data_IF_747495636837
#
_entry.id   IF_747495636837
#
_cell.length_a   1.000
_cell.length_b   1.000
_cell.length_c   1.000
_cell.angle_alpha   90.00
_cell.angle_beta   90.00
_cell.angle_gamma   90.00
#
_symmetry.space_group_name_H-M   'P 1'
#
loop_
_entity.id
_entity.type
_entity.pdbx_description
1 polymer ?
#
# COMPACT_ATOMS: atom_id res chain seq x y z
N UNK A 1 -73.82 -48.56 17.46
CA UNK A 1 -72.39 -49.44 17.22
C UNK A 1 -71.97 -48.73 16.28
N UNK A 2 -70.78 -47.98 16.25
CA UNK A 2 -70.45 -47.27 15.30
C UNK A 2 -69.28 -48.31 14.63
N UNK A 3 -70.09 -47.82 12.80
CA UNK A 3 -69.38 -49.08 11.57
C UNK A 3 -67.84 -48.20 11.88
N UNK A 4 -66.80 -48.56 11.99
CA UNK A 4 -65.35 -48.33 11.81
C UNK A 4 -65.23 -48.79 10.52
N UNK A 5 -65.05 -47.56 9.61
CA UNK A 5 -64.83 -47.66 8.15
C UNK A 5 -63.28 -48.83 8.05
N UNK A 6 -63.42 -49.47 7.12
CA UNK A 6 -62.58 -50.38 6.75
C UNK A 6 -60.84 -50.17 6.30
N UNK A 7 -60.99 -48.44 5.71
CA UNK A 7 -59.94 -47.83 5.90
C UNK A 7 -59.27 -47.39 7.18
N UNK A 8 -60.03 -47.68 8.31
CA UNK A 8 -59.34 -46.89 9.60
C UNK A 8 -58.63 -48.38 10.12
N UNK A 9 -59.30 -49.72 9.56
CA UNK A 9 -58.33 -50.48 9.86
C UNK A 9 -57.35 -51.12 9.32
N UNK A 10 -57.43 -50.67 7.59
CA UNK A 10 -56.13 -51.10 6.76
C UNK A 10 -55.13 -50.38 6.91
N UNK A 11 -54.98 -48.62 7.65
CA UNK A 11 -54.15 -48.33 7.94
C UNK A 11 -53.16 -48.76 9.70
N UNK A 12 -53.93 -49.44 10.16
CA UNK A 12 -53.42 -50.36 11.36
C UNK A 12 -52.38 -51.48 10.84
N UNK A 13 -51.99 -51.75 9.55
CA UNK A 13 -51.40 -52.78 9.44
C UNK A 13 -50.07 -52.41 8.11
N UNK A 14 -50.36 -51.18 8.04
CA UNK A 14 -48.85 -50.50 7.19
C UNK A 14 -48.04 -49.93 8.66
N UNK A 15 -47.15 -49.80 8.71
CA UNK A 15 -46.49 -48.69 9.10
C UNK A 15 -46.20 -47.50 8.59
N UNK A 16 -47.13 -46.46 8.97
CA UNK A 16 -47.05 -45.64 8.16
C UNK A 16 -45.98 -44.27 7.94
N UNK A 17 -45.11 -44.35 9.19
CA UNK A 17 -43.96 -43.87 9.48
C UNK A 17 -42.19 -44.98 9.04
N UNK A 18 -42.84 -46.10 8.61
CA UNK A 18 -41.54 -46.62 8.24
C UNK A 18 -40.62 -46.61 7.25
N UNK A 19 -41.23 -45.35 6.28
CA UNK A 19 -40.16 -44.71 5.11
C UNK A 19 -39.44 -43.27 6.07
N UNK A 20 -40.09 -42.95 6.78
CA UNK A 20 -39.27 -41.73 8.08
C UNK A 20 -38.26 -42.40 8.72
N UNK A 21 -38.92 -43.57 9.42
CA UNK A 21 -37.95 -44.18 9.92
C UNK A 21 -36.54 -44.57 9.53
N UNK A 22 -36.92 -45.22 8.50
CA UNK A 22 -35.62 -45.52 7.01
C UNK A 22 -34.56 -44.40 6.73
N UNK A 23 -35.39 -43.22 6.80
CA UNK A 23 -34.78 -42.15 6.23
C UNK A 23 -33.88 -41.52 7.46
N UNK A 24 -34.37 -41.42 8.70
CA UNK A 24 -33.70 -41.30 9.61
C UNK A 24 -32.55 -41.82 9.89
N UNK A 25 -32.34 -43.56 9.86
CA UNK A 25 -31.28 -44.46 10.28
C UNK A 25 -30.38 -44.32 9.05
N UNK A 26 -30.97 -43.97 7.76
CA UNK A 26 -29.85 -44.31 6.58
C UNK A 26 -30.40 -42.89 6.13
N UNK A 27 -29.81 -41.45 5.88
CA UNK A 27 -30.32 -40.15 5.65
C UNK A 27 -29.75 -40.38 3.96
N UNK A 28 -28.53 -40.84 3.73
CA UNK A 28 -27.66 -40.97 2.63
C UNK A 28 -28.29 -41.87 1.27
N UNK A 29 -29.31 -42.96 1.63
CA UNK A 29 -30.09 -43.74 0.78
C UNK A 29 -30.83 -43.21 0.11
N UNK A 30 -31.70 -41.81 0.72
CA UNK A 30 -32.69 -41.19 0.33
C UNK A 30 -32.79 -40.75 -1.16
N UNK A 31 -33.88 -41.41 -1.88
CA UNK A 31 -33.37 -41.31 -3.22
C UNK A 31 -33.01 -42.37 -4.16
N UNK A 32 -32.76 -43.29 -3.47
CA UNK A 32 -32.26 -44.92 -3.63
C UNK A 32 -33.80 -45.67 -3.96
N UNK A 33 -33.48 -46.93 -4.41
CA UNK A 33 -34.50 -47.54 -4.49
C UNK A 33 -35.15 -48.17 -3.22
N UNK A 34 -34.64 -47.54 -2.55
CA UNK A 34 -34.71 -48.39 -0.97
C UNK A 34 -35.71 -47.31 -0.31
N UNK A 35 -35.43 -45.95 -0.59
CA UNK A 35 -36.19 -45.05 -0.12
C UNK A 35 -36.70 -44.26 -1.36
N UNK A 36 -37.42 -44.26 -2.20
CA UNK A 36 -37.49 -43.86 -3.21
C UNK A 36 -38.64 -42.52 -3.15
N UNK A 37 -37.93 -41.54 -3.54
CA UNK A 37 -38.57 -39.85 -3.30
C UNK A 37 -39.52 -39.99 -4.91
N UNK A 38 -41.00 -39.72 -4.65
CA UNK A 38 -41.86 -39.05 -5.83
C UNK A 38 -42.80 -38.12 -5.45
N UNK A 39 -42.58 -37.16 -6.45
CA UNK A 39 -43.77 -35.64 -5.32
C UNK A 39 -45.65 -36.18 -5.85
N UNK A 40 -45.56 -36.98 -6.23
CA UNK A 40 -47.39 -37.44 -6.04
C UNK A 40 -47.45 -38.06 -4.47
N UNK A 41 -46.11 -38.68 -4.01
CA UNK A 41 -46.36 -39.61 -2.84
C UNK A 41 -45.52 -39.31 -1.54
N UNK A 42 -46.20 -38.18 -0.75
CA UNK A 42 -45.70 -37.70 0.07
C UNK A 42 -45.68 -38.79 1.36
N UNK A 43 -44.44 -38.39 2.17
CA UNK A 43 -44.81 -39.61 3.13
C UNK A 43 -44.56 -38.86 4.52
N UNK A 44 -45.18 -39.54 5.83
CA UNK A 44 -45.22 -39.05 6.86
C UNK A 44 -44.20 -39.08 7.42
N UNK A 45 -43.77 -37.75 8.76
CA UNK A 45 -42.53 -37.72 8.85
C UNK A 45 -42.04 -36.25 9.14
N UNK A 46 -41.19 -36.05 10.16
CA UNK A 46 -40.93 -35.01 10.39
C UNK A 46 -39.85 -34.58 9.91
N UNK A 47 -39.39 -33.50 9.43
CA UNK A 47 -38.43 -32.82 8.70
C UNK A 47 -37.74 -31.35 8.64
N UNK A 48 -37.11 -31.09 7.95
CA UNK A 48 -36.55 -29.35 8.14
C UNK A 48 -36.65 -29.02 6.25
N UNK A 49 -36.37 -27.61 6.76
CA UNK A 49 -36.41 -27.33 4.90
C UNK A 49 -35.87 -25.91 5.34
N UNK A 50 -34.74 -24.76 4.41
CA UNK A 50 -34.55 -23.91 4.38
C UNK A 50 -34.46 -23.52 2.89
N UNK A 51 -34.93 -21.92 2.88
CA UNK A 51 -34.30 -21.16 1.47
C UNK A 51 -33.35 -21.14 1.15
N UNK A 52 -32.18 -20.69 0.25
CA UNK A 52 -31.32 -20.41 -0.04
C UNK A 52 -31.05 -19.70 1.25
N UNK A 53 -30.04 -19.12 1.99
CA UNK A 53 -29.54 -18.12 2.88
C UNK A 53 -30.66 -18.05 4.33
N UNK A 54 -31.47 -18.59 4.29
CA UNK A 54 -32.48 -18.52 5.07
C UNK A 54 -32.46 -19.60 6.27
N UNK A 55 -32.96 -19.39 7.76
CA UNK A 55 -32.87 -20.22 8.88
C UNK A 55 -33.68 -21.53 8.32
N UNK A 56 -33.29 -22.91 8.92
CA UNK A 56 -34.39 -24.04 9.00
C UNK A 56 -35.90 -23.79 9.65
N UNK A 57 -36.90 -23.90 8.67
CA UNK A 57 -37.99 -24.10 9.56
C UNK A 57 -38.36 -25.60 9.33
N UNK A 58 -38.66 -26.25 10.64
CA UNK A 58 -39.23 -27.65 10.85
C UNK A 58 -40.86 -27.61 9.77
N UNK A 59 -40.53 -28.77 9.85
CA UNK A 59 -42.18 -29.15 8.66
C UNK A 59 -42.45 -30.61 9.60
N UNK A 60 -43.41 -30.67 9.54
CA UNK A 60 -44.53 -31.96 10.14
C UNK A 60 -45.12 -32.18 8.94
N UNK A 61 -45.54 -33.59 8.43
CA UNK A 61 -46.25 -34.32 7.74
C UNK A 61 -46.58 -35.62 8.13
N UNK A 62 -48.39 -35.15 8.25
CA UNK A 62 -48.57 -36.14 9.48
C UNK A 62 -50.30 -36.57 9.01
N UNK A 63 -51.45 -37.67 9.26
CA UNK A 63 -52.88 -37.71 8.89
C UNK A 63 -52.93 -37.37 11.03
N UNK A 64 -54.38 -35.80 10.27
CA UNK A 64 -54.41 -35.63 11.97
C UNK A 64 -55.40 -36.65 12.96
N UNK A 65 -55.70 -36.98 13.92
CA UNK A 65 -56.74 -37.24 14.99
C UNK A 65 -58.00 -37.55 13.90
N UNK A 66 -58.51 -38.79 13.46
CA UNK A 66 -60.10 -39.01 13.03
C UNK A 66 -60.01 -38.40 11.66
N UNK A 67 -58.69 -37.95 10.68
CA UNK A 67 -58.71 -37.85 9.52
C UNK A 67 -57.65 -38.57 8.54
N UNK A 68 -58.55 -39.28 7.37
CA UNK A 68 -57.84 -39.76 6.60
C UNK A 68 -57.13 -39.08 5.54
N UNK A 69 -56.90 -37.65 6.26
CA UNK A 69 -56.48 -36.39 5.11
C UNK A 69 -55.21 -36.19 5.23
N UNK A 70 -54.21 -36.27 4.72
CA UNK A 70 -52.87 -35.50 5.27
C UNK A 70 -52.20 -34.39 4.93
N UNK A 71 -52.04 -33.75 6.40
CA UNK A 71 -51.72 -32.80 6.31
C UNK A 71 -50.57 -32.32 6.73
N UNK A 72 -50.31 -30.67 5.90
CA UNK A 72 -48.25 -30.49 6.20
C UNK A 72 -48.40 -29.33 6.86
N UNK A 73 -47.39 -29.03 7.97
CA UNK A 73 -47.04 -27.73 8.42
C UNK A 73 -45.63 -27.56 8.23
N UNK A 74 -45.57 -26.06 7.99
CA UNK A 74 -44.38 -25.53 7.93
C UNK A 74 -43.91 -24.06 8.89
N UNK A 75 -43.46 -24.68 10.05
CA UNK A 75 -42.95 -23.24 10.74
C UNK A 75 -43.99 -22.82 11.42
N UNK A 76 -44.89 -24.11 11.62
CA UNK A 76 -46.30 -24.06 11.98
C UNK A 76 -47.41 -23.58 11.32
N UNK A 77 -47.15 -23.07 10.62
CA UNK A 77 -48.26 -22.71 8.89
C UNK A 77 -48.71 -23.93 8.04
N UNK A 78 -49.94 -24.53 7.95
CA UNK A 78 -50.89 -25.31 7.23
C UNK A 78 -50.02 -24.83 5.89
N UNK A 79 -49.21 -26.19 4.91
CA UNK A 79 -48.90 -25.52 3.93
C UNK A 79 -50.29 -26.52 2.91
N UNK A 80 -50.12 -25.68 1.69
CA UNK A 80 -52.05 -26.37 0.89
C UNK A 80 -50.85 -27.07 -0.15
N UNK A 81 -49.75 -26.78 -0.52
CA UNK A 81 -49.35 -27.77 -1.26
C UNK A 81 -48.24 -28.85 -0.84
N UNK A 82 -48.74 -29.95 -0.41
CA UNK A 82 -47.91 -31.27 0.33
C UNK A 82 -46.76 -31.62 -1.04
N UNK A 83 -47.41 -31.97 -1.53
CA UNK A 83 -46.55 -32.59 -3.01
C UNK A 83 -44.84 -31.78 -3.32
N UNK A 84 -45.45 -30.57 -3.29
CA UNK A 84 -44.12 -29.51 -3.63
C UNK A 84 -43.26 -29.21 -2.50
N UNK A 85 -43.81 -29.02 -0.86
CA UNK A 85 -43.21 -29.27 0.07
C UNK A 85 -42.48 -30.59 -0.02
N UNK A 86 -42.71 -31.79 -0.04
CA UNK A 86 -42.13 -32.97 -0.05
C UNK A 86 -40.91 -33.09 -0.58
N UNK A 87 -40.90 -32.59 -1.72
CA UNK A 87 -39.80 -32.59 -2.92
C UNK A 87 -38.60 -32.00 -1.99
N UNK A 88 -39.04 -31.09 -1.52
CA UNK A 88 -37.69 -30.08 -0.48
C UNK A 88 -37.33 -30.65 0.89
N UNK A 89 -38.35 -31.34 1.11
CA UNK A 89 -38.33 -31.53 2.70
C UNK A 89 -37.64 -33.17 3.61
N UNK A 90 -38.23 -33.67 2.56
CA UNK A 90 -37.79 -35.40 2.30
C UNK A 90 -36.25 -35.66 2.47
N UNK A 91 -35.37 -35.03 2.11
CA UNK A 91 -33.83 -35.13 2.16
C UNK A 91 -33.31 -34.89 3.59
N UNK A 92 -34.52 -34.35 4.31
CA UNK A 92 -33.62 -33.84 5.65
C UNK A 92 -34.72 -33.88 6.81
N UNK A 93 -34.97 -35.67 7.18
CA UNK A 93 -35.61 -35.84 7.70
C UNK A 93 -34.76 -35.88 9.11
N UNK A 94 -35.93 -35.50 10.71
CA UNK A 94 -35.28 -34.72 11.95
C UNK A 94 -35.97 -36.15 12.97
N UNK A 95 -35.60 -36.29 14.26
CA UNK A 95 -35.77 -36.41 15.23
C UNK A 95 -37.28 -35.65 15.60
N UNK A 96 -38.36 -36.65 16.20
CA UNK A 96 -39.62 -35.69 17.10
C UNK A 96 -39.10 -34.65 17.88
N UNK A 97 -37.86 -35.19 18.73
CA UNK A 97 -37.41 -34.39 19.63
C UNK A 97 -36.97 -33.10 18.98
N UNK A 98 -36.21 -32.98 17.62
CA UNK A 98 -35.53 -32.04 17.30
C UNK A 98 -36.33 -30.79 16.74
N UNK A 99 -37.53 -31.75 16.18
CA UNK A 99 -38.53 -30.77 15.42
C UNK A 99 -39.56 -29.98 16.56
N UNK A 100 -39.90 -30.47 18.09
CA UNK A 100 -40.21 -29.88 18.81
C UNK A 100 -39.63 -28.71 19.37
N UNK A 101 -38.59 -29.26 19.22
CA UNK A 101 -37.23 -28.09 20.00
C UNK A 101 -37.41 -27.02 19.10
N UNK A 102 -37.65 -27.09 17.80
CA UNK A 102 -37.26 -26.33 16.58
C UNK A 102 -38.71 -25.56 16.26
N UNK A 103 -39.86 -26.18 16.37
CA UNK A 103 -41.46 -25.79 16.69
C UNK A 103 -41.35 -24.39 17.90
N UNK A 104 -40.74 -25.11 19.21
CA UNK A 104 -40.53 -24.16 20.51
C UNK A 104 -39.44 -23.09 20.31
N UNK A 105 -38.73 -22.56 19.31
CA UNK A 105 -37.67 -21.76 19.34
C UNK A 105 -36.38 -21.89 19.58
N UNK A 106 -36.20 -22.65 19.99
CA UNK A 106 -35.25 -23.68 20.84
C UNK A 106 -33.84 -23.60 19.90
N UNK A 107 -33.73 -23.79 18.54
CA UNK A 107 -32.97 -24.20 17.64
C UNK A 107 -32.82 -25.72 16.99
N UNK A 108 -32.20 -26.08 16.45
CA UNK A 108 -31.40 -27.07 15.90
C UNK A 108 -30.15 -27.75 16.92
N UNK A 109 -30.16 -29.02 16.96
CA UNK A 109 -29.34 -29.47 17.62
C UNK A 109 -27.76 -29.29 16.95
N UNK A 110 -27.93 -29.24 15.53
CA UNK A 110 -26.45 -29.37 14.85
C UNK A 110 -26.50 -27.94 14.71
N UNK A 111 -26.97 -27.01 14.59
CA UNK A 111 -26.88 -25.60 14.41
C UNK A 111 -26.44 -25.23 15.75
N UNK A 112 -25.54 -24.12 15.88
CA UNK A 112 -25.12 -23.20 16.60
C UNK A 112 -26.33 -22.34 16.70
N UNK A 113 -26.76 -21.77 18.26
CA UNK A 113 -28.07 -20.62 18.10
C UNK A 113 -27.87 -19.71 17.53
N UNK A 114 -28.92 -19.06 16.50
CA UNK A 114 -28.29 -17.55 15.64
C UNK A 114 -28.21 -16.81 17.33
N UNK A 115 -27.49 -15.85 17.00
CA UNK A 115 -27.65 -14.30 17.74
C UNK A 115 -29.03 -13.46 17.91
N UNK A 116 -29.78 -13.12 18.59
CA UNK A 116 -30.90 -12.39 18.36
C UNK A 116 -30.46 -11.29 17.36
N UNK A 117 -30.64 -11.51 16.04
CA UNK A 117 -30.68 -10.01 15.34
C UNK A 117 -31.48 -9.25 15.24
N UNK A 118 -31.51 -8.32 14.90
CA UNK A 118 -32.65 -6.88 14.70
C UNK A 118 -33.46 -7.81 13.23
N UNK A 119 -34.70 -7.95 13.84
CA UNK A 119 -35.21 -8.85 12.61
C UNK A 119 -35.80 -7.74 11.15
N UNK A 120 -36.27 -8.57 10.10
CA UNK A 120 -36.44 -8.32 8.92
C UNK A 120 -37.14 -6.65 8.63
N UNK A 121 -37.74 -6.21 9.78
CA UNK A 121 -38.63 -5.08 9.79
C UNK A 121 -38.27 -4.11 10.54
N UNK A 122 -36.59 -4.03 10.51
CA UNK A 122 -36.05 -2.88 11.23
C UNK A 122 -35.89 -1.57 10.36
N UNK A 123 -36.70 -1.43 10.04
CA UNK A 123 -36.63 -0.02 8.58
C UNK A 123 -35.72 1.29 9.29
N UNK A 124 -35.51 1.47 10.32
CA UNK A 124 -35.09 2.41 10.90
C UNK A 124 -33.35 2.50 11.61
N UNK A 125 -32.75 1.37 11.66
CA UNK A 125 -31.52 0.94 12.01
C UNK A 125 -30.83 1.48 11.16
N UNK A 126 -29.28 2.00 11.77
CA UNK A 126 -28.03 2.43 11.06
C UNK A 126 -27.64 0.89 10.50
N UNK A 127 -27.21 1.06 9.20
CA UNK A 127 -26.80 -0.86 8.86
C UNK A 127 -25.25 -0.44 9.28
N UNK A 128 -24.90 0.32 9.80
CA UNK A 128 -23.26 -0.45 10.66
C UNK A 128 -23.91 -0.62 12.21
N UNK A 129 -24.90 0.07 13.19
CA UNK A 129 -24.82 -0.48 14.04
C UNK A 129 -25.90 -1.43 14.28
N UNK A 130 -26.97 -1.98 13.28
CA UNK A 130 -27.72 -3.84 13.51
C UNK A 130 -26.11 -4.59 13.26
N UNK A 131 -25.18 -4.31 12.03
CA UNK A 131 -24.48 -5.39 11.49
C UNK A 131 -23.73 -5.72 12.88
N UNK A 132 -22.99 -4.08 13.65
CA UNK A 132 -22.48 -4.60 14.75
C UNK A 132 -22.86 -5.14 16.04
N UNK A 133 -24.30 -5.03 16.18
CA UNK A 133 -25.09 -6.11 17.07
C UNK A 133 -24.98 -7.27 16.52
N UNK A 134 -25.40 -7.72 15.44
CA UNK A 134 -25.18 -8.84 14.91
C UNK A 134 -23.33 -9.73 14.79
N UNK A 135 -22.10 -8.58 15.02
CA UNK A 135 -21.28 -9.04 15.21
C UNK A 135 -21.09 -9.35 17.00
N UNK A 136 -21.25 -8.60 17.60
CA UNK A 136 -21.20 -8.65 18.73
C UNK A 136 -21.31 -10.23 19.42
N UNK A 137 -23.34 -10.43 18.92
CA UNK A 137 -23.88 -11.77 19.43
C UNK A 137 -23.15 -12.85 18.84
N UNK A 138 -22.67 -12.85 17.55
CA UNK A 138 -22.47 -14.41 17.12
C UNK A 138 -20.79 -14.56 17.42
N UNK A 139 -19.77 -12.88 18.04
CA UNK A 139 -18.85 -13.38 18.63
C UNK A 139 -18.54 -14.13 20.19
N UNK A 140 -19.66 -13.80 21.02
CA UNK A 140 -20.05 -13.96 22.32
C UNK A 140 -20.31 -15.29 22.19
N UNK A 141 -21.06 -15.77 21.32
CA UNK A 141 -21.01 -17.46 21.27
C UNK A 141 -19.74 -18.27 21.02
N UNK A 142 -18.95 -17.60 19.62
CA UNK A 142 -17.98 -17.96 19.15
C UNK A 142 -16.84 -18.45 20.42
N UNK A 143 -16.77 -17.19 21.21
CA UNK A 143 -15.46 -17.14 22.16
C UNK A 143 -16.11 -17.61 23.71
N UNK A 144 -17.25 -18.16 23.66
CA UNK A 144 -18.22 -19.40 24.54
C UNK A 144 -17.39 -21.02 24.07
N UNK A 145 -17.82 -21.53 22.87
CA UNK A 145 -17.12 -22.67 22.54
C UNK A 145 -16.20 -23.17 22.90
N UNK A 146 -14.57 -21.31 22.16
CA UNK A 146 -13.28 -21.69 22.55
C UNK A 146 -13.09 -21.59 23.96
N UNK A 147 -13.58 -20.94 25.01
CA UNK A 147 -13.62 -21.25 26.48
C UNK A 147 -13.63 -22.53 27.04
N UNK A 148 -14.91 -23.30 26.21
CA UNK A 148 -14.94 -24.70 27.20
C UNK A 148 -13.99 -25.51 25.71
N UNK A 149 -13.35 -24.97 24.94
CA UNK A 149 -12.45 -26.37 24.12
C UNK A 149 -13.36 -26.78 22.93
N UNK A 150 -12.49 -26.71 21.72
CA UNK A 150 -13.73 -27.45 20.65
C UNK A 150 -12.65 -29.15 20.73
N UNK A 151 -13.82 -29.97 21.00
CA UNK A 151 -13.03 -31.64 21.59
C UNK A 151 -13.90 -32.69 21.24
N UNK A 152 -15.08 -32.43 20.70
CA UNK A 152 -16.14 -33.45 19.93
C UNK A 152 -15.79 -33.28 18.28
N UNK A 153 -16.65 -33.77 17.73
CA UNK A 153 -16.89 -33.40 16.23
C UNK A 153 -17.86 -32.26 16.14
N UNK A 154 -19.00 -32.82 16.91
CA UNK A 154 -20.33 -31.68 16.91
C UNK A 154 -19.29 -30.18 17.71
N UNK A 155 -18.49 -29.69 18.03
CA UNK A 155 -17.95 -28.78 18.45
C UNK A 155 -17.27 -28.86 17.41
N UNK A 156 -16.50 -29.19 16.79
CA UNK A 156 -16.20 -28.56 15.66
C UNK A 156 -17.09 -28.42 14.50
N UNK A 157 -17.85 -28.68 14.28
CA UNK A 157 -18.93 -28.54 13.11
C UNK A 157 -19.60 -27.44 13.46
N UNK A 158 -20.22 -27.02 14.55
CA UNK A 158 -21.17 -25.96 15.03
C UNK A 158 -19.54 -24.68 14.69
N UNK A 159 -17.99 -24.99 15.32
CA UNK A 159 -17.35 -24.01 15.17
C UNK A 159 -16.85 -23.48 13.62
N UNK A 160 -16.76 -24.59 12.86
CA UNK A 160 -17.17 -24.30 11.12
C UNK A 160 -18.17 -23.24 10.66
N UNK A 161 -19.22 -23.48 11.23
CA UNK A 161 -20.57 -22.83 10.92
C UNK A 161 -20.51 -21.24 11.24
N UNK A 162 -19.83 -20.72 12.70
CA UNK A 162 -19.59 -19.93 13.77
C UNK A 162 -18.37 -19.30 12.66
N UNK A 163 -17.92 -19.44 12.19
CA UNK A 163 -16.10 -19.05 11.35
C UNK A 163 -17.01 -18.83 10.13
N UNK A 164 -17.90 -19.32 9.51
CA UNK A 164 -18.69 -18.94 8.48
C UNK A 164 -19.42 -17.88 8.36
N UNK A 165 -20.27 -17.71 9.27
CA UNK A 165 -20.86 -16.71 9.89
C UNK A 165 -20.31 -15.27 10.23
N UNK A 166 -19.49 -15.37 10.62
CA UNK A 166 -18.10 -14.43 11.16
C UNK A 166 -17.55 -13.56 9.52
N UNK A 167 -17.43 -14.63 9.36
CA UNK A 167 -16.51 -14.42 7.58
C UNK A 167 -17.40 -13.20 6.97
N UNK A 168 -18.86 -14.07 6.82
CA UNK A 168 -19.85 -13.42 6.30
C UNK A 168 -20.29 -11.85 6.69
N UNK A 169 -20.28 -11.58 7.93
CA UNK A 169 -20.19 -10.50 9.09
C UNK A 169 -19.10 -9.19 8.12
N UNK A 170 -18.13 -9.85 8.43
CA UNK A 170 -17.01 -9.13 7.83
C UNK A 170 -17.02 -8.78 5.98
N UNK A 171 -17.24 -9.46 5.45
CA UNK A 171 -17.55 -9.39 3.71
C UNK A 171 -18.86 -8.35 3.79
N UNK A 172 -19.85 -8.01 4.56
CA UNK A 172 -20.92 -6.94 4.34
C UNK A 172 -20.26 -6.23 5.15
N UNK A 173 -19.65 -6.01 6.38
CA UNK A 173 -18.93 -4.65 6.76
C UNK A 173 -17.65 -4.27 5.49
N UNK A 174 -17.63 -5.11 4.60
CA UNK A 174 -16.40 -4.48 3.90
C UNK A 174 -17.05 -3.72 2.39
N UNK A 175 -17.88 -4.75 2.27
CA UNK A 175 -19.21 -4.11 1.45
C UNK A 175 -20.17 -2.43 1.82
N UNK A 176 -20.42 -2.63 2.86
CA UNK A 176 -21.03 -1.33 3.40
C UNK A 176 -19.67 0.14 3.61
N UNK A 177 -18.82 -0.39 4.17
CA UNK A 177 -17.57 0.46 3.97
C UNK A 177 -17.56 0.79 2.54
N UNK A 178 -17.45 0.19 1.21
CA UNK A 178 -17.25 0.23 0.07
C UNK A 178 -18.04 1.08 -0.32
N UNK A 179 -19.49 0.69 -0.28
CA UNK A 179 -20.41 2.06 -0.90
C UNK A 179 -20.39 2.63 -0.05
N UNK A 180 -20.50 3.32 0.86
CA UNK A 180 -19.88 4.66 1.72
C UNK A 180 -18.71 5.68 1.15
N UNK A 181 -17.71 4.65 1.00
CA UNK A 181 -16.38 5.16 0.91
C UNK A 181 -15.55 5.88 -0.15
N UNK A 182 -16.96 4.80 -1.93
CA UNK A 182 -16.78 5.07 -3.28
C UNK A 182 -16.55 5.96 -3.63
N UNK A 183 -17.73 6.89 -3.58
CA UNK A 183 -18.30 8.08 -4.08
C UNK A 183 -17.06 9.08 -3.52
N UNK A 184 -16.37 9.64 -2.41
CA UNK A 184 -15.57 10.24 -1.41
C UNK A 184 -14.21 9.82 -2.51
N UNK A 185 -13.96 8.50 -2.73
CA UNK A 185 -12.27 7.99 -3.64
C UNK A 185 -12.56 8.58 -4.52
N UNK A 186 -13.75 8.58 -5.32
CA UNK A 186 -14.13 9.02 -7.02
C UNK A 186 -14.05 10.12 -7.01
N UNK A 187 -14.30 11.08 -5.89
CA UNK A 187 -14.35 12.69 -5.74
C UNK A 187 -12.79 13.09 -5.54
N UNK A 188 -12.67 12.12 -4.50
CA UNK A 188 -11.12 12.31 -4.81
C UNK A 188 -9.70 12.07 -6.00
N UNK A 189 -9.98 11.11 -6.68
CA UNK A 189 -9.57 11.01 -7.74
C UNK A 189 -9.69 12.23 -8.83
N UNK A 190 -11.29 12.58 -9.13
CA UNK A 190 -11.51 13.72 -10.06
C UNK A 190 -10.83 14.80 -9.54
N UNK A 191 -10.38 15.55 -8.04
CA UNK A 191 -9.59 16.03 -7.68
C UNK A 191 -8.41 16.17 -7.91
N UNK A 192 -7.52 14.87 -7.60
CA UNK A 192 -6.24 14.42 -7.93
C UNK A 192 -5.49 14.53 -9.92
N UNK A 193 -6.94 13.99 -10.79
CA UNK A 193 -6.53 14.09 -12.13
C UNK A 193 -6.44 15.33 -12.75
N UNK A 194 -7.74 16.28 -12.35
CA UNK A 194 -7.52 17.87 -12.37
C UNK A 194 -6.10 18.41 -11.66
N UNK A 195 -5.90 18.36 -10.74
CA UNK A 195 -4.40 18.71 -10.33
C UNK A 195 -3.31 18.24 -11.43
N UNK A 196 -3.17 17.20 -11.28
CA UNK A 196 -2.20 15.94 -11.72
C UNK A 196 -2.36 16.58 -13.21
N UNK A 197 -2.95 16.84 -14.47
CA UNK A 197 -2.84 17.24 -16.02
C UNK A 197 -2.91 18.78 -15.57
N UNK A 198 -2.90 19.51 -14.95
CA UNK A 198 -2.53 20.70 -14.62
C UNK A 198 -1.21 20.60 -14.11
N UNK A 199 -0.60 20.18 -12.91
CA UNK A 199 0.79 19.89 -12.79
C UNK A 199 1.80 19.18 -14.41
N UNK A 200 1.33 18.13 -14.46
CA UNK A 200 1.68 17.42 -15.55
C UNK A 200 1.94 18.36 -17.00
N UNK A 201 1.09 19.13 -16.99
CA UNK A 201 1.03 19.78 -18.64
C UNK A 201 1.92 21.11 -17.79
N UNK A 202 2.21 22.08 -17.03
CA UNK A 202 3.04 22.71 -16.86
C UNK A 202 4.03 22.13 -16.27
N UNK A 203 4.99 21.39 -15.94
CA UNK A 203 5.79 20.86 -15.38
C UNK A 203 6.25 20.14 -16.74
N UNK A 204 6.07 19.72 -17.62
CA UNK A 204 6.77 19.54 -18.79
C UNK A 204 7.13 20.52 -19.70
N UNK A 205 5.88 21.90 -19.71
CA UNK A 205 5.78 22.69 -20.45
C UNK A 205 7.22 24.35 -19.13
N UNK A 206 6.47 24.05 -18.07
CA UNK A 206 7.71 25.20 -17.35
C UNK A 206 9.08 24.89 -16.92
N UNK A 207 9.34 23.24 -17.11
CA UNK A 207 10.33 22.62 -16.96
C UNK A 207 11.10 22.34 -18.41
N UNK A 208 10.30 22.56 -19.44
CA UNK A 208 11.33 23.02 -20.56
C UNK A 208 11.17 24.38 -20.80
N UNK A 209 10.88 25.60 -20.72
CA UNK A 209 11.10 26.79 -20.73
C UNK A 209 11.82 26.89 -19.36
N UNK A 210 12.19 26.41 -18.36
CA UNK A 210 12.95 26.96 -16.90
C UNK A 210 14.16 26.05 -17.36
N UNK A 211 14.05 25.47 -17.93
CA UNK A 211 15.62 24.62 -19.08
C UNK A 211 16.08 25.50 -19.71
N UNK A 212 15.45 25.99 -20.63
CA UNK A 212 15.77 26.96 -21.99
C UNK A 212 16.26 28.55 -21.14
N UNK A 213 15.85 28.70 -20.17
CA UNK A 213 15.81 30.02 -19.01
C UNK A 213 17.27 29.92 -18.62
N UNK A 214 17.58 28.21 -17.68
CA UNK A 214 19.16 28.08 -17.36
C UNK A 214 19.72 27.88 -18.62
N UNK A 215 19.64 27.33 -19.94
CA UNK A 215 20.92 26.95 -20.77
C UNK A 215 20.97 28.97 -21.00
N UNK A 216 19.90 29.56 -21.54
CA UNK A 216 20.50 31.05 -21.52
C UNK A 216 21.15 31.72 -20.96
N UNK A 217 20.84 31.52 -19.47
CA UNK A 217 22.04 32.15 -18.08
C UNK A 217 23.09 31.29 -18.23
N UNK A 218 22.98 29.68 -18.94
CA UNK A 218 24.40 29.32 -18.47
C UNK A 218 25.43 29.90 -19.88
N UNK A 219 24.51 30.44 -20.46
CA UNK A 219 25.61 30.64 -21.52
C UNK A 219 26.18 32.11 -21.65
N UNK A 220 24.96 32.92 -21.27
CA UNK A 220 25.82 34.01 -20.78
C UNK A 220 27.34 34.12 -19.60
N UNK A 221 26.77 33.57 -18.13
CA UNK A 221 27.61 33.30 -17.47
C UNK A 221 28.99 32.46 -18.17
N UNK A 222 29.09 31.31 -19.12
CA UNK A 222 29.95 30.99 -19.78
C UNK A 222 31.32 32.06 -20.63
N UNK A 223 30.53 33.29 -21.21
CA UNK A 223 30.73 34.39 -21.75
C UNK A 223 31.43 35.33 -20.87
N UNK A 224 30.94 35.44 -20.01
CA UNK A 224 31.06 36.51 -19.12
C UNK A 224 32.32 35.81 -18.37
N UNK A 225 32.67 34.44 -17.80
CA UNK A 225 33.65 33.43 -17.31
C UNK A 225 34.71 33.85 -18.67
N UNK A 226 34.79 33.70 -19.28
CA UNK A 226 35.71 33.92 -20.62
C UNK A 226 35.89 35.85 -21.17
N UNK A 227 35.83 36.23 -20.38
CA UNK A 227 35.40 37.73 -20.82
C UNK A 227 36.74 38.03 -19.78
N UNK A 228 36.53 37.69 -18.60
CA UNK A 228 37.05 37.46 -17.49
C UNK A 228 38.14 36.94 -17.48
N UNK A 229 38.12 35.68 -17.94
CA UNK A 229 39.73 35.23 -17.83
C UNK A 229 40.52 35.79 -18.62
N UNK A 230 40.07 36.89 -19.91
CA UNK A 230 40.64 37.11 -20.63
C UNK A 230 41.20 38.97 -19.84
N UNK A 231 40.86 39.33 -19.56
CA UNK A 231 40.63 40.44 -18.49
C UNK A 231 41.68 39.83 -17.47
N UNK A 232 41.90 38.84 -16.79
CA UNK A 232 42.73 38.14 -15.66
C UNK A 232 44.37 38.03 -16.85
N UNK A 233 44.05 37.59 -17.65
CA UNK A 233 45.08 37.49 -18.45
C UNK A 233 45.99 38.50 -18.64
N UNK A 234 45.85 39.53 -19.37
CA UNK A 234 46.29 40.99 -19.61
C UNK A 234 46.57 41.28 -18.50
N UNK A 235 45.48 41.50 -17.41
CA UNK A 235 46.16 41.57 -15.84
C UNK A 235 47.26 41.57 -15.23
N UNK A 236 47.47 39.94 -15.42
CA UNK A 236 48.67 39.41 -14.98
C UNK A 236 49.64 39.70 -15.53
N UNK A 237 49.94 39.98 -17.14
CA UNK A 237 50.72 40.35 -17.92
C UNK A 237 50.88 41.92 -17.58
N UNK A 238 50.23 43.10 -17.16
CA UNK A 238 50.82 43.93 -17.06
C UNK A 238 51.01 44.04 -15.48
N UNK A 239 50.39 43.13 -14.40
CA UNK A 239 50.98 43.16 -13.08
C UNK A 239 52.49 42.49 -13.25
N UNK A 240 52.86 41.64 -14.16
CA UNK A 240 54.08 40.71 -14.05
C UNK A 240 55.31 42.19 -15.15
N UNK A 241 54.61 42.42 -15.80
CA UNK A 241 55.73 43.83 -15.98
C UNK A 241 55.94 44.96 -15.10
N UNK A 242 54.28 45.62 -14.61
CA UNK A 242 54.71 46.80 -13.41
C UNK A 242 56.00 46.01 -12.00
N UNK A 243 55.37 44.61 -11.78
CA UNK A 243 56.74 44.10 -10.94
C UNK A 243 58.18 44.04 -11.81
N UNK A 244 58.36 44.06 -12.50
CA UNK A 244 59.63 44.21 -13.39
C UNK A 244 60.44 45.40 -13.14
N UNK A 245 59.35 46.40 -13.81
CA UNK A 245 59.71 47.79 -13.93
C UNK A 245 60.03 48.09 -12.24
N UNK A 246 59.06 48.26 -11.52
CA UNK A 246 59.65 48.41 -9.83
C UNK A 246 60.56 47.58 -9.25
N UNK A 247 61.02 46.16 -9.55
CA UNK A 247 62.47 45.63 -9.21
C UNK A 247 63.51 46.25 -10.38
N UNK A 248 63.11 46.51 -11.24
CA UNK A 248 64.36 47.49 -12.02
C UNK A 248 64.78 48.42 -11.40
N UNK A 249 63.48 49.52 -11.02
CA UNK A 249 63.51 50.59 -10.88
C UNK A 249 64.25 50.63 -9.23
N UNK A 250 64.22 49.50 -8.22
CA UNK A 250 64.35 49.29 -6.95
C UNK A 250 66.33 48.86 -6.94
N UNK A 251 66.71 48.43 -7.58
CA UNK A 251 67.61 48.00 -8.52
C UNK A 251 68.66 48.92 -8.90
N UNK A 252 68.25 50.08 -9.75
CA UNK A 252 68.50 50.97 -9.65
C UNK A 252 68.79 51.88 -8.86
N UNK A 253 68.27 52.56 -7.24
CA UNK A 253 68.30 53.18 -6.55
C UNK A 253 69.38 52.62 -5.70
N UNK A 254 69.19 51.07 -5.65
CA UNK A 254 70.75 50.41 -5.05
C UNK A 254 71.53 50.88 -5.43
N UNK A 255 71.69 50.16 -6.74
CA UNK A 255 72.82 50.57 -7.24
C UNK A 255 73.27 52.52 -7.26
N UNK A 256 72.49 53.36 -7.67
CA UNK A 256 72.90 54.56 -7.20
C UNK A 256 73.77 54.73 -5.43
N UNK A 257 72.82 53.81 -4.90
CA UNK A 257 73.60 54.08 -3.41
C UNK A 257 74.73 53.64 -3.01
N UNK A 258 74.93 52.22 -3.94
CA UNK A 258 76.49 51.36 -3.91
C UNK A 258 77.58 52.52 -4.35
N UNK A 259 77.02 53.17 -5.34
CA UNK A 259 77.66 54.27 -6.17
C UNK A 259 78.62 55.75 -5.39
N UNK A 260 78.00 55.93 -4.16
CA UNK A 260 78.14 56.99 -3.32
C UNK A 260 79.13 56.44 -2.26
N UNK A 261 79.02 54.95 -1.89
CA UNK A 261 79.91 54.49 -1.19
C UNK A 261 81.34 54.57 -2.16
N UNK A 262 81.53 54.07 -3.09
CA UNK A 262 82.67 54.07 -3.57
C UNK A 262 83.57 55.06 -4.47
N UNK A 263 82.42 56.50 -4.41
CA UNK A 263 82.72 58.09 -5.12
C UNK A 263 83.46 58.81 -4.34
N UNK A 264 83.21 58.90 -2.81
CA UNK A 264 83.74 59.80 -1.50
C UNK A 264 83.73 61.34 -2.56
N UNK A 265 82.78 62.24 -1.90
CA UNK A 265 82.28 63.27 -2.65
C UNK A 265 82.77 64.34 -1.65
N UNK A 266 83.71 65.19 -1.95
CA UNK A 266 84.26 66.18 -1.46
C UNK A 266 83.60 67.69 -1.47
N UNK A 267 82.60 68.06 -2.38
CA UNK A 267 82.30 69.31 -1.94
C UNK A 267 80.46 69.61 -1.88
N UNK A 268 80.06 70.73 -1.29
CA UNK A 268 78.92 70.77 -1.10
C UNK A 268 77.81 70.65 -2.08
N UNK A 269 77.93 71.71 -3.37
CA UNK A 269 77.19 71.61 -4.23
C UNK A 269 76.82 70.47 -5.32
N UNK A 270 78.13 69.02 -5.14
CA UNK A 270 78.02 67.83 -5.62
C UNK A 270 77.24 67.14 -4.60
N UNK A 271 77.07 67.45 -2.98
CA UNK A 271 76.30 66.72 -2.34
C UNK A 271 74.95 67.41 -2.45
N UNK A 272 74.72 68.48 -2.69
CA UNK A 272 73.41 68.68 -3.11
C UNK A 272 72.47 68.61 -4.78
N UNK A 273 73.31 68.23 -5.24
CA UNK A 273 72.88 67.30 -7.02
C UNK A 273 73.02 66.00 -6.95
N UNK A 274 73.64 65.33 -5.88
CA UNK A 274 73.48 64.34 -5.53
C UNK A 274 72.32 63.56 -4.93
N UNK A 275 71.98 64.67 -3.89
CA UNK A 275 70.43 64.55 -2.92
C UNK A 275 69.52 64.14 -3.80
N UNK A 276 69.37 65.26 -5.03
CA UNK A 276 68.03 65.89 -5.72
C UNK A 276 68.00 64.69 -6.95
N UNK A 277 69.32 63.38 -7.27
CA UNK A 277 69.44 62.41 -7.81
C UNK A 277 68.66 61.18 -7.15
N UNK A 278 68.69 61.15 -6.17
CA UNK A 278 68.51 60.46 -5.25
C UNK A 278 66.97 60.47 -4.49
N UNK A 279 66.30 61.57 -4.39
CA UNK A 279 65.17 61.97 -4.08
C UNK A 279 64.38 61.89 -5.49
N UNK A 280 65.40 61.62 -6.81
CA UNK A 280 64.78 61.93 -7.92
C UNK A 280 64.37 59.90 -8.43
N UNK A 281 65.21 59.33 -7.81
CA UNK A 281 64.99 58.06 -8.13
C UNK A 281 64.18 57.50 -7.27
N UNK A 282 64.31 57.53 -5.57
CA UNK A 282 63.19 56.83 -5.03
C UNK A 282 61.66 57.67 -5.10
N UNK A 283 61.57 58.37 -5.90
CA UNK A 283 59.83 58.92 -6.18
C UNK A 283 59.84 58.11 -7.29
N UNK A 284 60.58 58.01 -8.65
CA UNK A 284 60.32 57.22 -9.67
C UNK A 284 60.12 55.87 -8.56
N UNK A 285 61.33 55.30 -7.70
CA UNK A 285 61.04 53.64 -7.81
C UNK A 285 59.40 53.37 -7.20
N UNK A 286 58.89 54.90 -5.99
CA UNK A 286 57.87 54.82 -5.08
C UNK A 286 56.94 54.23 -6.24
N UNK A 287 56.56 55.14 -7.28
CA UNK A 287 56.15 56.05 -8.36
C UNK A 287 55.68 53.97 -8.99
N UNK A 288 56.90 53.51 -9.51
CA UNK A 288 56.61 52.38 -9.70
C UNK A 288 56.14 51.00 -8.52
N UNK A 289 56.24 51.15 -7.96
CA UNK A 289 56.10 50.55 -6.46
C UNK A 289 54.13 50.84 -6.80
N UNK A 290 53.72 51.53 -6.26
CA UNK A 290 52.57 51.82 -6.57
C UNK A 290 51.69 51.33 -7.72
N UNK A 291 52.32 51.34 -8.81
CA UNK A 291 51.58 50.87 -10.31
C UNK A 291 51.61 49.75 -10.23
N UNK A 292 52.83 48.75 -9.80
CA UNK A 292 52.84 47.60 -9.52
C UNK A 292 51.46 46.91 -8.71
N UNK A 293 51.37 47.59 -7.42
CA UNK A 293 50.29 47.36 -6.47
C UNK A 293 48.85 47.70 -7.02
N UNK A 294 48.68 48.83 -7.71
CA UNK A 294 47.22 49.10 -8.67
C UNK A 294 46.77 47.95 -9.35
N UNK A 295 47.88 47.33 -10.20
CA UNK A 295 48.08 46.24 -11.46
C UNK A 295 47.66 45.08 -10.78
N UNK A 296 48.73 44.69 -9.36
CA UNK A 296 48.26 43.25 -8.51
C UNK A 296 46.52 43.24 -8.30
N UNK A 297 45.87 44.75 -7.44
CA UNK A 297 44.30 44.72 -7.52
C UNK A 297 43.84 44.60 -8.65
N UNK A 298 43.95 45.46 -9.30
CA UNK A 298 43.46 45.14 -10.95
C UNK A 298 43.29 43.51 -11.47
N UNK A 299 44.21 42.66 -11.06
CA UNK A 299 44.40 41.50 -11.60
C UNK A 299 43.58 40.29 -10.80
N UNK A 300 42.44 40.92 -9.70
CA UNK A 300 42.36 39.91 -8.95
C UNK A 300 40.72 39.40 -9.54
N UNK A 301 40.22 38.13 -8.95
CA UNK A 301 39.06 37.80 -9.76
C UNK A 301 37.87 38.45 -9.28
N UNK A 302 37.09 38.51 -10.25
CA UNK A 302 35.33 39.45 -9.96
C UNK A 302 34.77 37.91 -9.63
N UNK A 303 33.53 37.93 -8.93
CA UNK A 303 32.72 36.27 -8.63
C UNK A 303 31.74 36.98 -10.30
N UNK A 304 31.40 35.83 -10.80
CA UNK A 304 31.08 36.26 -11.74
C UNK A 304 29.24 35.40 -11.06
N UNK A 305 28.41 36.25 -11.43
CA UNK A 305 27.00 35.68 -11.35
C UNK A 305 26.14 36.69 -11.64
N UNK A 306 24.71 35.98 -11.76
CA UNK A 306 23.76 36.35 -12.63
C UNK A 306 22.10 36.54 -10.96
N UNK A 307 21.41 37.07 -11.80
CA UNK A 307 20.17 37.64 -10.92
C UNK A 307 20.46 38.38 -9.58
N UNK A 308 19.41 38.27 -9.04
CA UNK A 308 18.88 39.44 -7.63
C UNK A 308 19.36 38.92 -6.63
N UNK A 309 18.90 39.29 -5.04
CA UNK A 309 19.60 38.72 -3.83
C UNK A 309 18.36 38.07 -3.88
N UNK A 310 18.43 36.69 -3.47
CA UNK A 310 17.54 35.71 -3.46
C UNK A 310 17.23 34.64 -4.56
N UNK A 311 17.72 35.31 -5.61
CA UNK A 311 17.58 34.31 -6.91
C UNK A 311 19.58 34.38 -7.99
N UNK A 312 20.13 34.34 -7.08
CA UNK A 312 21.27 34.68 -7.71
C UNK A 312 21.91 33.02 -8.16
N UNK A 313 22.39 33.14 -9.65
CA UNK A 313 23.07 31.89 -10.13
C UNK A 313 24.56 31.90 -10.41
N UNK A 314 24.93 30.72 -9.96
CA UNK A 314 26.56 30.10 -10.43
C UNK A 314 26.89 29.33 -10.87
N UNK A 315 28.39 29.05 -11.64
CA UNK A 315 28.63 27.48 -12.36
C UNK A 315 29.26 27.45 -11.13
N UNK A 316 28.93 25.67 -11.12
CA UNK A 316 30.11 24.95 -9.98
C UNK A 316 30.33 23.67 -10.92
N UNK A 317 31.22 22.94 -10.47
CA UNK A 317 31.93 22.06 -10.45
C UNK A 317 31.14 20.92 -9.58
N UNK A 318 30.72 19.62 -10.43
CA UNK A 318 30.21 19.05 -9.59
C UNK A 318 30.57 17.23 -10.29
N UNK A 319 30.81 16.54 -9.02
CA UNK A 319 31.60 15.24 -9.43
C UNK A 319 30.49 14.08 -9.94
N UNK A 320 30.16 13.65 -10.98
CA UNK A 320 29.45 12.43 -11.43
C UNK A 320 30.68 11.12 -11.44
N UNK A 321 29.73 9.95 -10.92
CA UNK A 321 30.07 9.03 -11.34
C UNK A 321 29.42 8.19 -12.59
N UNK A 322 30.88 7.69 -13.02
CA UNK A 322 30.49 6.67 -14.74
C UNK A 322 30.39 5.52 -14.23
N UNK A 323 29.55 4.33 -13.99
CA UNK A 323 29.88 2.89 -14.39
C UNK A 323 30.80 2.46 -15.77
N UNK A 324 32.44 2.51 -16.06
CA UNK A 324 32.56 1.84 -17.12
C UNK A 324 33.07 1.16 -17.57
N UNK A 325 33.27 0.06 -16.22
CA UNK A 325 33.01 -1.62 -16.10
C UNK A 325 31.89 -2.01 -15.10
N UNK A 326 30.95 -2.87 -15.79
CA UNK A 326 29.74 -3.44 -15.11
C UNK A 326 30.14 -4.47 -13.78
N UNK A 327 30.88 -5.46 -14.61
CA UNK A 327 31.35 -6.71 -13.81
C UNK A 327 32.35 -6.45 -12.73
N UNK A 328 33.65 -5.40 -12.96
CA UNK A 328 34.25 -5.34 -11.80
C UNK A 328 33.96 -4.20 -10.61
N UNK A 329 32.57 -3.54 -11.36
CA UNK A 329 31.84 -2.36 -10.08
C UNK A 329 31.14 -3.41 -9.28
N UNK A 330 30.49 -4.00 -9.88
CA UNK A 330 29.49 -5.23 -8.44
C UNK A 330 30.14 -6.32 -8.26
N UNK A 331 31.18 -6.34 -8.51
CA UNK A 331 32.10 -7.08 -7.18
C UNK A 331 33.05 -6.56 -6.74
N UNK A 332 33.19 -5.12 -6.53
CA UNK A 332 33.70 -4.12 -5.91
C UNK A 332 32.81 -4.06 -4.49
N UNK A 333 31.12 -3.75 -5.22
CA UNK A 333 30.20 -3.29 -3.96
C UNK A 333 29.47 -4.96 -3.41
N UNK A 334 29.69 -6.15 -4.28
CA UNK A 334 28.69 -7.07 -3.66
C UNK A 334 28.50 -7.09 -1.89
N UNK A 335 29.28 -7.24 -1.32
CA UNK A 335 29.62 -6.89 0.07
C UNK A 335 28.76 -6.25 0.61
N UNK A 336 28.37 -5.14 0.30
CA UNK A 336 27.32 -3.95 1.07
C UNK A 336 26.08 -4.41 0.97
N UNK A 337 25.65 -3.83 2.01
CA UNK A 337 24.00 -4.78 2.87
C UNK A 337 23.50 -4.40 2.22
N UNK A 338 22.75 -3.33 1.48
CA UNK A 338 22.30 -3.10 0.54
C UNK A 338 22.12 -3.87 -0.53
N UNK A 339 23.21 -4.25 -1.04
CA UNK A 339 23.36 -5.02 -2.77
C UNK A 339 22.66 -6.01 -1.85
N UNK A 340 22.93 -6.75 -0.51
CA UNK A 340 22.58 -8.26 -0.19
C UNK A 340 21.20 -8.27 -0.04
N UNK A 341 20.74 -7.03 0.29
CA UNK A 341 18.38 -6.89 1.18
C UNK A 341 18.34 -6.64 -0.58
N UNK A 342 19.16 -6.31 -1.75
CA UNK A 342 18.39 -6.19 -3.10
C UNK A 342 17.94 -7.75 -3.42
N UNK A 343 19.04 -8.33 -3.43
CA UNK A 343 19.50 -9.45 -3.81
C UNK A 343 18.38 -10.41 -3.41
N UNK A 344 18.37 -10.52 -1.70
CA UNK A 344 17.53 -11.59 -1.37
C UNK A 344 15.82 -11.35 -1.36
N UNK A 345 15.70 -9.46 -1.76
CA UNK A 345 14.22 -9.47 -2.25
C UNK A 345 14.03 -10.53 -3.62
N UNK A 346 14.92 -10.01 -4.54
CA UNK A 346 14.89 -10.71 -5.60
C UNK A 346 14.25 -11.98 -5.28
N UNK A 347 15.28 -12.97 -4.78
CA UNK A 347 15.17 -14.18 -4.13
C UNK A 347 13.67 -14.42 -3.83
N UNK A 348 13.25 -14.09 -3.02
CA UNK A 348 11.74 -14.03 -2.44
C UNK A 348 10.91 -13.86 -3.45
N UNK A 349 10.74 -12.76 -4.62
CA UNK A 349 10.06 -12.35 -5.81
C UNK A 349 10.13 -14.10 -6.89
N UNK A 350 11.38 -14.61 -7.04
CA UNK A 350 11.49 -15.74 -7.84
C UNK A 350 11.23 -17.31 -6.92
N UNK A 351 11.01 -16.78 -5.77
CA UNK A 351 10.35 -18.70 -5.20
C UNK A 351 9.32 -18.31 -4.91
N UNK A 352 8.68 -17.07 -5.33
CA UNK A 352 6.99 -17.16 -5.43
C UNK A 352 6.62 -17.48 -6.55
N UNK A 353 6.91 -17.66 -7.85
CA UNK A 353 6.95 -17.98 -9.19
C UNK A 353 7.45 -19.44 -9.03
N UNK A 354 8.08 -20.15 -8.39
CA UNK A 354 8.84 -21.23 -8.48
C UNK A 354 9.64 -21.40 -9.17
N UNK A 355 10.24 -20.61 -9.36
CA UNK A 355 11.60 -20.45 -10.34
C UNK A 355 12.72 -20.23 -9.30
N UNK A 356 13.53 -21.14 -9.05
CA UNK A 356 14.89 -21.73 -8.29
C UNK A 356 15.99 -21.16 -9.22
N UNK A 357 16.88 -20.53 -8.97
CA UNK A 357 18.29 -20.19 -9.85
C UNK A 357 19.36 -20.39 -8.79
N UNK A 358 20.45 -20.76 -9.14
CA UNK A 358 21.71 -21.27 -8.46
C UNK A 358 21.86 -20.37 -7.54
N UNK A 359 22.11 -20.74 -6.21
CA UNK A 359 22.55 -20.52 -4.90
C UNK A 359 21.33 -19.92 -4.23
N UNK A 360 20.66 -20.32 -4.22
CA UNK A 360 19.08 -20.19 -3.90
C UNK A 360 17.90 -21.44 -3.87
N UNK A 361 17.42 -21.93 -2.88
CA UNK A 361 16.54 -23.26 -2.16
C UNK A 361 14.99 -22.29 -1.81
N UNK A 362 14.44 -22.76 -2.26
CA UNK A 362 13.31 -22.60 -1.97
C UNK A 362 12.63 -23.87 -0.64
N UNK A 363 11.56 -23.02 0.28
CA UNK A 363 11.17 -23.94 1.41
C UNK A 363 9.97 -23.61 1.36
N UNK A 364 9.08 -24.62 1.69
CA UNK A 364 7.99 -24.90 2.34
C UNK A 364 7.34 -24.81 3.13
N UNK A 365 6.30 -23.74 3.94
CA UNK A 365 5.67 -23.67 5.47
C UNK A 365 4.92 -23.66 5.41
N UNK A 366 4.50 -25.12 6.02
CA UNK A 366 2.98 -24.69 6.28
C UNK A 366 1.75 -23.88 7.46
N UNK A 367 0.88 -23.84 6.96
CA UNK A 367 0.01 -22.34 7.75
C UNK A 367 -1.53 -22.86 7.22
N UNK A 368 -1.84 -22.62 7.78
CA UNK A 368 -3.75 -22.66 8.22
C UNK A 368 -4.27 -21.67 7.34
N UNK A 369 -5.12 -21.97 6.35
CA UNK A 369 -5.54 -20.80 5.05
C UNK A 369 -6.74 -20.48 5.64
#
# INVERSE_FOLDING_TARGET
MAEQSIGALALKVVNVWEWYQKALANPSAIGSKELPVHEDTPRPGYYRVRRKDSSWEPVGIFYPEDSDALVAYRGGREVRDINALWVWCCRQPVEFDAYEAAMDGKGWPDEPPTAPGIGDNSGEADPFDALNIEYLGEKEQAEEILKKGITTQADADRASIWKDRMLKIRSRAEALFKAEKQPILDEGKRIDDRWRFLAHKTDSETSAMAEKLRLGMESFLKAQKRAEEERQRKAQEAAAAAQREADDARIAVEKAKSQEVANGIMDAAAIAEHNRRQEEAERVANDAIAKAQLAEKDAEARSINAGRVGAKTTIRKEKKGQIVDYDAFVMAVRNRDEVKELMQSLAHRAAKSGFQVDGMKIVEVEKIV
#
